data_IF_437073141732
#
_entry.id   IF_437073141732
#
_cell.length_a   1.000
_cell.length_b   1.000
_cell.length_c   1.000
_cell.angle_alpha   90.00
_cell.angle_beta   90.00
_cell.angle_gamma   90.00
#
_symmetry.space_group_name_H-M   'P 1'
#
loop_
_entity.id
_entity.type
_entity.pdbx_description
1 polymer ?
#
# COMPACT_ATOMS: atom_id res chain seq x y z
N UNK A 1 1.42 3.55 -16.47
CA UNK A 1 2.17 4.48 -15.30
C UNK A 1 3.92 3.63 -14.97
N UNK A 2 4.96 4.01 -15.22
CA UNK A 2 5.75 3.55 -14.33
C UNK A 2 5.67 3.15 -12.93
N UNK A 3 5.89 1.72 -12.63
CA UNK A 3 5.53 0.91 -11.26
C UNK A 3 5.90 1.97 -10.37
N UNK A 4 5.18 2.91 -9.31
CA UNK A 4 5.95 3.29 -7.83
C UNK A 4 6.65 3.45 -7.18
N UNK A 5 6.98 4.56 -6.68
CA UNK A 5 8.34 4.52 -6.21
C UNK A 5 8.99 5.20 -7.26
N UNK A 6 9.12 5.56 -8.16
CA UNK A 6 10.38 5.91 -9.28
C UNK A 6 10.08 6.76 -9.83
N UNK A 7 9.41 8.25 -9.13
CA UNK A 7 9.64 9.45 -9.57
C UNK A 7 10.65 10.16 -9.96
N UNK A 8 11.72 10.01 -9.54
CA UNK A 8 13.27 10.68 -9.08
C UNK A 8 13.45 11.84 -8.48
N UNK A 9 11.93 12.11 -7.63
CA UNK A 9 11.96 13.00 -6.76
C UNK A 9 12.81 12.78 -5.46
N UNK A 10 13.92 14.13 -4.88
CA UNK A 10 14.04 13.97 -3.47
C UNK A 10 13.52 13.49 -2.58
N UNK A 11 14.02 12.35 -1.94
CA UNK A 11 13.06 12.20 -0.22
C UNK A 11 14.57 12.15 0.83
N UNK A 12 14.72 12.91 1.43
CA UNK A 12 15.26 13.62 2.78
C UNK A 12 15.41 12.85 3.97
N UNK A 13 13.80 11.88 4.21
CA UNK A 13 14.19 11.68 5.64
C UNK A 13 14.75 10.22 5.80
N UNK A 14 15.14 9.34 6.27
CA UNK A 14 15.04 8.36 6.99
C UNK A 14 14.11 7.83 7.26
N UNK A 15 13.50 6.74 6.51
CA UNK A 15 12.03 5.96 6.71
C UNK A 15 11.10 6.97 5.73
N UNK A 16 11.33 7.69 4.63
CA UNK A 16 10.78 8.14 3.77
C UNK A 16 9.44 8.88 4.70
N UNK A 17 9.77 9.64 5.77
CA UNK A 17 8.82 10.80 6.15
C UNK A 17 8.80 11.90 4.87
N UNK A 18 7.28 12.77 5.27
CA UNK A 18 7.14 13.69 4.93
C UNK A 18 6.55 14.39 6.20
N UNK A 19 7.53 14.64 7.15
CA UNK A 19 7.91 15.38 7.96
C UNK A 19 6.55 16.98 8.21
N UNK A 20 7.36 17.75 7.37
CA UNK A 20 6.71 18.74 7.27
C UNK A 20 5.15 19.05 7.03
N UNK A 21 4.61 17.49 6.28
CA UNK A 21 3.08 17.38 5.93
C UNK A 21 2.35 17.25 7.23
N UNK A 22 3.39 16.02 7.71
CA UNK A 22 3.07 15.35 8.70
C UNK A 22 2.10 16.32 10.66
N UNK A 23 3.56 17.15 10.07
CA UNK A 23 3.51 18.01 11.60
C UNK A 23 3.65 19.96 11.69
N UNK A 24 3.94 19.78 9.96
CA UNK A 24 4.81 21.38 10.39
C UNK A 24 3.60 21.78 9.08
N UNK A 25 2.03 21.61 9.01
CA UNK A 25 1.13 22.89 8.31
C UNK A 25 1.49 22.82 6.71
N UNK A 26 2.03 21.87 6.02
CA UNK A 26 2.31 22.00 4.54
C UNK A 26 1.22 21.13 4.20
N UNK A 27 0.36 21.52 3.26
CA UNK A 27 -0.66 21.16 2.12
C UNK A 27 -0.15 20.01 1.62
N UNK A 28 -0.71 18.82 0.87
CA UNK A 28 -0.52 17.55 0.46
C UNK A 28 -0.13 18.62 -0.88
N UNK A 29 -0.99 19.29 -1.25
CA UNK A 29 -0.47 20.06 -3.08
C UNK A 29 0.83 20.97 -2.92
N UNK A 30 1.05 21.49 -1.62
CA UNK A 30 2.64 22.34 -1.56
C UNK A 30 3.68 21.02 -1.41
N UNK A 31 3.46 19.93 -0.67
CA UNK A 31 4.10 18.72 -0.27
C UNK A 31 4.42 18.18 -1.88
N UNK A 32 3.44 17.67 -3.01
CA UNK A 32 3.25 17.21 -4.02
C UNK A 32 4.47 17.94 -4.58
N UNK A 33 4.85 19.20 -4.63
CA UNK A 33 5.59 19.97 -5.90
C UNK A 33 6.46 20.54 -5.49
N UNK A 34 6.73 20.61 -4.20
CA UNK A 34 7.86 21.05 -3.17
C UNK A 34 8.92 20.13 -3.42
N UNK A 35 9.08 19.03 -4.05
CA UNK A 35 10.38 18.53 -3.77
C UNK A 35 11.61 18.64 -5.05
N UNK A 36 12.33 18.71 -5.52
CA UNK A 36 13.21 18.93 -6.41
C UNK A 36 13.44 17.83 -6.96
N UNK A 37 13.91 17.95 -8.37
CA UNK A 37 14.14 15.99 -9.50
C UNK A 37 15.29 16.16 -8.94
N UNK A 38 15.57 14.94 -8.38
CA UNK A 38 17.17 14.31 -8.44
C UNK A 38 17.81 13.17 -9.53
N UNK A 39 16.72 12.44 -9.96
CA UNK A 39 17.04 11.00 -10.99
C UNK A 39 16.11 11.37 -12.09
N UNK A 40 15.91 11.30 -13.54
CA UNK A 40 14.81 11.02 -14.45
C UNK A 40 14.43 9.96 -14.03
N UNK A 41 12.79 10.43 -13.89
CA UNK A 41 11.35 9.53 -13.47
C UNK A 41 12.23 7.78 -14.32
N UNK A 42 11.91 6.92 -13.64
CA UNK A 42 11.99 5.80 -13.92
C UNK A 42 13.41 5.19 -14.19
N UNK A 43 14.05 5.57 -13.85
CA UNK A 43 15.85 5.40 -13.35
C UNK A 43 16.27 4.72 -12.10
N UNK A 44 15.47 5.77 -11.06
CA UNK A 44 15.83 5.06 -9.80
C UNK A 44 14.52 4.24 -9.44
N UNK A 45 14.94 3.42 -7.99
CA UNK A 45 14.30 2.66 -6.93
C UNK A 45 14.15 3.51 -5.64
N UNK A 46 13.27 4.39 -5.47
CA UNK A 46 13.65 4.97 -3.99
C UNK A 46 12.36 4.64 -3.31
N UNK A 47 11.73 3.97 -2.31
CA UNK A 47 10.49 3.87 -1.58
C UNK A 47 10.32 5.17 -0.98
N UNK A 48 9.32 5.98 -1.31
CA UNK A 48 8.99 7.49 -1.09
C UNK A 48 7.47 8.10 -0.49
N UNK A 49 7.53 8.43 0.34
CA UNK A 49 6.35 8.99 0.59
C UNK A 49 5.42 9.94 -0.45
N UNK A 50 6.52 10.96 -1.07
CA UNK A 50 6.59 11.50 -2.36
C UNK A 50 5.89 11.49 -3.15
N UNK A 51 6.07 10.15 -3.79
CA UNK A 51 6.05 9.46 -5.17
C UNK A 51 3.68 9.81 -4.86
N UNK A 52 3.73 9.00 -4.14
CA UNK A 52 2.24 8.70 -3.43
C UNK A 52 1.53 9.88 -2.73
N UNK A 53 1.96 11.20 -2.44
CA UNK A 53 1.46 12.38 -2.21
C UNK A 53 1.16 13.18 -3.52
N UNK A 54 1.76 13.06 -4.72
CA UNK A 54 2.18 13.69 -5.83
C UNK A 54 1.64 12.56 -6.51
N UNK A 55 0.77 11.54 -6.30
CA UNK A 55 -0.09 10.41 -7.23
C UNK A 55 -1.89 10.97 -6.69
N UNK A 56 -1.60 11.39 -5.57
CA UNK A 56 -3.00 11.46 -4.58
C UNK A 56 -3.36 13.14 -5.13
N UNK A 57 -2.48 14.30 -5.37
CA UNK A 57 -2.59 15.29 -5.63
C UNK A 57 -2.93 15.56 -7.12
N UNK A 58 -2.43 15.00 -7.83
CA UNK A 58 -2.79 14.63 -9.39
C UNK A 58 -4.39 13.74 -9.38
N UNK A 59 -4.54 12.78 -8.60
CA UNK A 59 -5.96 12.29 -8.95
C UNK A 59 -7.19 13.62 -8.35
N UNK A 60 -6.52 14.40 -7.28
CA UNK A 60 -7.26 15.03 -6.64
C UNK A 60 -7.64 16.41 -8.15
N UNK A 61 -6.55 16.76 -8.51
CA UNK A 61 -6.75 18.24 -9.73
C UNK A 61 -7.16 17.20 -11.12
N UNK A 62 -7.28 15.88 -11.02
CA UNK A 62 -8.24 15.77 -12.31
C UNK A 62 -9.77 15.52 -12.09
N UNK A 63 -9.98 15.83 -10.59
CA UNK A 63 -11.48 15.48 -10.13
C UNK A 63 -12.06 16.61 -11.02
N UNK A 64 -11.58 17.56 -10.63
CA UNK A 64 -12.28 19.06 -10.73
C UNK A 64 -13.69 19.34 -9.50
N UNK A 65 -13.64 18.44 -8.71
CA UNK A 65 -14.47 18.98 -7.50
C UNK A 65 -14.05 18.40 -6.67
N UNK A 66 -13.74 19.32 -5.53
CA UNK A 66 -13.53 19.06 -4.07
C UNK A 66 -14.57 18.69 -3.31
N UNK A 67 -15.79 18.62 -3.20
CA UNK A 67 -16.72 17.45 -2.01
C UNK A 67 -16.70 15.62 -3.48
N UNK A 68 -16.24 15.84 -4.19
CA UNK A 68 -15.74 14.98 -5.39
C UNK A 68 -14.44 13.78 -4.88
N UNK A 69 -13.73 14.77 -4.70
CA UNK A 69 -12.64 14.56 -4.02
C UNK A 69 -12.55 14.41 -2.56
N UNK A 70 -12.76 14.77 -1.71
CA UNK A 70 -13.13 14.62 -0.42
C UNK A 70 -14.04 13.35 -0.45
N UNK A 71 -15.15 13.04 -1.33
CA UNK A 71 -16.17 11.43 -0.78
C UNK A 71 -15.40 10.36 -1.41
N UNK A 72 -14.67 10.49 -2.41
CA UNK A 72 -14.22 9.30 -3.40
C UNK A 72 -13.67 8.51 -2.96
N UNK A 73 -12.42 8.56 -1.19
CA UNK A 73 -11.68 7.53 -0.73
C UNK A 73 -13.14 6.65 0.43
N UNK A 74 -13.97 6.96 0.59
CA UNK A 74 -14.91 6.41 1.20
C UNK A 74 -16.28 6.05 0.24
N UNK A 75 -16.43 7.08 -0.71
CA UNK A 75 -17.94 6.21 -1.75
C UNK A 75 -17.43 4.92 -2.64
N UNK A 76 -15.95 5.42 -3.14
CA UNK A 76 -15.40 4.29 -4.08
C UNK A 76 -15.18 3.30 -3.78
N UNK A 77 -14.39 2.91 -2.05
CA UNK A 77 -13.86 2.23 -1.98
C UNK A 77 -14.24 1.49 -0.35
N UNK A 78 -14.14 2.32 0.22
CA UNK A 78 -14.34 1.85 1.95
C UNK A 78 -15.56 1.36 2.08
N UNK A 79 -16.73 2.24 1.78
CA UNK A 79 -18.37 1.79 1.99
C UNK A 79 -18.43 0.55 1.51
N UNK A 80 -17.86 0.23 -0.23
CA UNK A 80 -18.30 -0.67 -0.93
C UNK A 80 -17.92 -2.11 -0.33
N UNK A 81 -16.71 -2.31 0.35
CA UNK A 81 -16.20 -2.76 1.01
C UNK A 81 -16.21 -3.06 2.51
N UNK A 82 -17.64 -2.08 2.82
CA UNK A 82 -17.99 -2.56 3.98
C UNK A 82 -16.87 -1.75 5.37
N UNK A 83 -16.23 -1.54 4.43
CA UNK A 83 -14.65 -0.76 5.69
C UNK A 83 -15.38 0.23 6.68
N UNK A 84 -15.90 0.06 7.24
CA UNK A 84 -17.35 1.52 7.96
C UNK A 84 -16.21 2.12 9.42
N UNK A 85 -15.17 1.33 9.98
CA UNK A 85 -14.50 1.52 10.70
C UNK A 85 -12.71 1.73 10.35
N UNK A 86 -12.88 2.43 8.82
CA UNK A 86 -11.48 3.23 8.22
C UNK A 86 -11.86 4.71 8.11
N UNK A 87 -10.58 5.36 8.64
CA UNK A 87 -10.74 6.54 8.76
C UNK A 87 -9.64 7.06 7.89
N UNK A 88 -9.34 8.05 6.79
CA UNK A 88 -8.60 8.72 5.89
C UNK A 88 -8.05 9.99 6.55
N UNK A 89 -6.91 10.65 6.67
CA UNK A 89 -7.03 12.20 7.65
C UNK A 89 -6.60 12.85 6.20
N UNK A 90 -6.72 13.95 6.42
CA UNK A 90 -6.69 15.13 5.18
C UNK A 90 -5.74 15.94 5.87
N UNK A 91 -5.07 16.80 5.26
CA UNK A 91 -4.37 18.12 5.65
C UNK A 91 -5.61 18.87 5.81
N UNK A 92 -5.25 20.69 6.35
CA UNK A 92 -6.10 21.56 6.72
C UNK A 92 -6.93 22.01 5.53
N UNK A 93 -6.72 21.81 4.40
CA UNK A 93 -7.54 22.21 3.01
C UNK A 93 -8.10 20.96 2.29
N UNK A 94 -7.81 19.58 3.26
CA UNK A 94 -8.86 18.77 2.50
C UNK A 94 -8.37 17.56 1.92
N UNK A 95 -7.12 18.13 1.45
CA UNK A 95 -6.02 17.04 0.06
C UNK A 95 -5.61 15.94 1.33
N UNK A 96 -6.50 14.81 1.04
CA UNK A 96 -6.25 13.10 1.81
C UNK A 96 -4.57 12.69 1.88
N UNK A 97 -4.16 12.53 2.87
CA UNK A 97 -2.61 12.41 2.96
C UNK A 97 -2.58 10.47 2.67
N UNK A 98 -2.99 10.19 1.86
CA UNK A 98 -2.94 8.51 1.68
C UNK A 98 -1.43 7.96 1.29
N UNK A 99 -0.39 8.66 1.86
CA UNK A 99 0.80 8.12 1.60
C UNK A 99 1.14 7.01 3.23
N UNK A 100 0.48 7.85 3.82
CA UNK A 100 -0.04 7.27 5.52
C UNK A 100 -1.33 7.47 5.88
N UNK A 101 -0.94 7.46 7.41
CA UNK A 101 -2.25 8.30 7.89
C UNK A 101 -4.26 7.81 7.56
N UNK A 102 -3.65 6.57 7.18
CA UNK A 102 -5.21 5.90 7.05
C UNK A 102 -5.69 4.71 8.48
N UNK A 103 -6.53 5.10 9.07
CA UNK A 103 -6.89 4.22 10.07
C UNK A 103 -7.68 3.02 10.07
N UNK A 104 -7.34 2.10 10.34
CA UNK A 104 -8.32 1.40 10.22
C UNK A 104 -8.41 -0.13 10.90
N UNK A 105 -9.89 -0.76 10.71
CA UNK A 105 -9.11 -1.83 11.49
C UNK A 105 -9.49 -3.47 11.27
N UNK A 106 -8.94 -4.22 11.82
CA UNK A 106 -8.07 -5.32 11.29
C UNK A 106 -8.77 -6.18 10.26
N UNK A 107 -10.20 -6.29 10.52
CA UNK A 107 -11.55 -6.52 9.93
C UNK A 107 -11.47 -5.81 8.74
N UNK A 108 -11.85 -4.29 8.71
CA UNK A 108 -11.34 -3.69 7.57
C UNK A 108 -10.24 -4.23 6.95
N UNK A 109 -9.11 -4.26 7.25
CA UNK A 109 -7.99 -4.49 6.08
C UNK A 109 -7.92 -5.62 5.61
N UNK A 110 -8.79 -6.72 6.38
CA UNK A 110 -9.14 -8.00 5.75
C UNK A 110 -10.04 -8.07 4.38
N UNK A 111 -10.52 -7.10 4.64
CA UNK A 111 -12.11 -7.01 3.70
C UNK A 111 -11.09 -6.08 2.29
N UNK A 112 -10.22 -5.11 2.60
CA UNK A 112 -9.17 -5.12 1.35
C UNK A 112 -8.26 -5.70 1.14
N UNK A 113 -7.81 -6.96 2.00
CA UNK A 113 -7.08 -8.02 1.48
C UNK A 113 -7.96 -8.78 0.62
N UNK A 114 -9.24 -9.13 0.68
CA UNK A 114 -9.96 -10.21 -0.05
C UNK A 114 -10.25 -9.30 -1.28
N UNK A 115 -10.42 -8.26 -1.55
CA UNK A 115 -10.67 -7.28 -2.91
C UNK A 115 -9.41 -7.38 -3.63
N UNK A 116 -8.24 -7.38 -2.89
CA UNK A 116 -7.00 -7.84 -3.65
C UNK A 116 -6.70 -9.03 -4.10
N UNK A 117 -7.03 -10.39 -2.70
CA UNK A 117 -7.24 -11.94 -3.18
C UNK A 117 -8.21 -11.85 -3.99
N UNK A 118 -9.42 -11.30 -4.80
CA UNK A 118 -10.27 -11.32 -5.47
C UNK A 118 -10.22 -10.69 -7.16
N UNK A 119 -9.33 -11.06 -7.47
CA UNK A 119 -8.85 -9.48 -8.57
C UNK A 119 -9.71 -8.46 -8.49
N UNK A 120 -10.20 -7.77 -7.73
CA UNK A 120 -10.97 -6.50 -7.14
C UNK A 120 -12.24 -6.83 -7.57
N UNK A 121 -13.04 -8.45 -7.37
CA UNK A 121 -14.05 -8.16 -7.31
C UNK A 121 -14.35 -8.90 -5.69
N UNK A 122 -15.72 -8.29 -4.88
CA UNK A 122 -15.80 -7.95 -3.46
C UNK A 122 -17.52 -8.39 -3.54
N UNK A 123 -17.92 -9.39 -2.42
CA UNK A 123 -19.06 -9.53 -2.30
C UNK A 123 -20.05 -9.67 -4.00
N UNK A 124 -19.35 -10.40 -5.16
CA UNK A 124 -19.88 -10.32 -5.87
C UNK A 124 -19.86 -9.11 -7.00
N UNK A 125 -19.48 -8.34 -6.58
CA UNK A 125 -19.23 -6.45 -7.06
C UNK A 125 -17.54 -6.33 -7.94
N UNK A 126 -17.33 -6.18 -8.84
CA UNK A 126 -16.51 -5.47 -9.73
C UNK A 126 -16.11 -4.12 -9.16
N UNK A 127 -15.14 -3.55 -8.33
CA UNK A 127 -14.46 -2.51 -7.86
C UNK A 127 -13.38 -1.81 -8.93
N UNK A 128 -12.76 -3.14 -9.09
CA UNK A 128 -11.01 -2.25 -9.55
C UNK A 128 -11.23 -2.98 -10.92
N UNK A 129 -10.56 -2.21 -12.06
CA UNK A 129 -10.45 -2.51 -13.40
C UNK A 129 -9.98 -4.14 -13.48
N UNK A 130 -10.72 -5.08 -14.12
CA UNK A 130 -9.77 -6.68 -14.61
C UNK A 130 -8.54 -6.37 -14.77
N UNK A 131 -7.46 -7.06 -14.05
CA UNK A 131 -6.16 -7.23 -14.08
C UNK A 131 -5.36 -6.52 -13.63
N UNK A 132 -6.40 -5.36 -12.66
CA UNK A 132 -5.28 -4.01 -11.76
C UNK A 132 -4.47 -4.99 -10.85
N UNK A 133 -4.96 -5.65 -10.30
CA UNK A 133 -3.88 -6.85 -8.90
C UNK A 133 -2.85 -6.73 -9.85
N UNK A 134 -3.09 -7.80 -11.23
CA UNK A 134 -1.94 -8.55 -11.43
C UNK A 134 -0.29 -7.23 -12.17
N UNK A 135 -1.37 -6.21 -12.36
CA UNK A 135 -0.72 -4.75 -13.14
C UNK A 135 0.14 -4.26 -11.47
N UNK A 136 -0.12 -4.21 -10.76
CA UNK A 136 0.17 -3.83 -9.34
C UNK A 136 1.38 -4.94 -8.52
N UNK A 137 0.74 -6.36 -8.90
CA UNK A 137 1.80 -7.12 -8.53
C UNK A 137 2.85 -7.56 -9.20
N UNK A 138 3.06 -7.10 -10.63
CA UNK A 138 4.33 -6.87 -11.59
C UNK A 138 5.50 -5.49 -11.22
N UNK A 139 6.49 -6.74 -10.98
CA UNK A 139 7.93 -5.36 -10.95
C UNK A 139 7.75 -4.56 -12.23
N UNK A 140 7.65 -3.36 -12.25
CA UNK A 140 7.90 -2.47 -12.76
C UNK A 140 9.43 -1.08 -13.08
N UNK A 141 10.12 -1.12 -13.88
CA UNK A 141 11.48 -0.45 -13.63
C UNK A 141 12.35 -1.02 -12.35
N UNK A 142 12.93 0.25 -11.94
CA UNK A 142 14.48 -0.59 -10.93
C UNK A 142 13.66 -0.85 -9.77
N UNK A 143 14.21 -1.83 -9.25
CA UNK A 143 13.38 -2.63 -7.89
C UNK A 143 14.39 -2.27 -6.54
N UNK A 144 13.94 -2.38 -5.52
CA UNK A 144 14.30 -2.21 -4.34
C UNK A 144 15.50 -3.29 -4.20
N UNK A 145 16.38 -3.32 -3.25
CA UNK A 145 17.27 -4.53 -2.64
C UNK A 145 17.29 -5.26 -1.83
N UNK A 146 17.40 -6.21 -1.82
CA UNK A 146 16.76 -7.43 -1.02
C UNK A 146 15.48 -8.48 -1.23
N UNK A 147 14.88 -8.76 -0.22
CA UNK A 147 13.93 -10.52 -0.38
C UNK A 147 12.80 -10.04 -0.90
N UNK A 148 12.37 -8.88 -1.22
CA UNK A 148 11.11 -7.73 -1.14
C UNK A 148 11.30 -7.27 -2.76
N UNK A 149 10.45 -7.79 -3.52
CA UNK A 149 10.63 -7.24 -4.60
C UNK A 149 9.02 -5.95 -4.92
N UNK A 150 9.18 -4.88 -5.30
CA UNK A 150 8.11 -3.97 -5.49
C UNK A 150 7.41 -3.49 -6.13
N UNK A 151 5.56 -3.89 -6.56
CA UNK A 151 5.27 -3.07 -7.54
C UNK A 151 4.22 -1.94 -7.48
N UNK A 152 3.09 -1.59 -7.83
CA UNK A 152 2.78 -0.31 -8.03
C UNK A 152 1.75 -0.66 -6.07
N UNK A 153 2.75 -0.22 -5.24
CA UNK A 153 1.90 0.03 -3.90
C UNK A 153 2.70 -0.66 -3.66
N UNK A 154 2.43 -1.81 -3.86
CA UNK A 154 2.85 -3.47 -2.84
C UNK A 154 3.59 -3.98 -3.23
N UNK A 155 4.51 -4.63 -1.77
CA UNK A 155 5.75 -5.21 -1.96
C UNK A 155 5.36 -6.84 -2.07
N UNK A 156 6.21 -7.50 -3.12
CA UNK A 156 6.12 -8.76 -3.72
C UNK A 156 7.17 -9.63 -2.70
N UNK A 157 6.75 -10.68 -2.37
CA UNK A 157 6.87 -11.69 -1.84
C UNK A 157 7.76 -12.82 -2.44
N UNK A 158 7.86 -12.96 -3.78
CA UNK A 158 8.59 -13.89 -4.39
C UNK A 158 9.67 -14.54 -4.34
N UNK A 159 10.68 -13.65 -3.57
CA UNK A 159 12.14 -13.87 -3.64
C UNK A 159 11.93 -14.96 -2.19
N UNK A 160 11.02 -14.91 -1.60
CA UNK A 160 11.24 -15.18 0.00
C UNK A 160 10.68 -16.73 -0.06
N UNK A 161 11.33 -17.49 0.70
CA UNK A 161 11.75 -18.96 0.99
C UNK A 161 10.32 -19.81 1.35
N UNK A 162 9.59 -20.24 1.46
CA UNK A 162 8.32 -21.48 1.96
C UNK A 162 7.20 -20.34 2.30
N UNK A 163 7.05 -19.15 1.12
CA UNK A 163 6.30 -18.53 1.12
C UNK A 163 5.95 -18.48 -0.99
N UNK A 164 4.91 -18.88 -1.35
CA UNK A 164 4.68 -18.84 -2.34
C UNK A 164 4.57 -17.54 -3.77
N UNK A 165 5.08 -17.84 -4.65
CA UNK A 165 6.01 -16.60 -5.49
C UNK A 165 5.01 -15.95 -5.88
N UNK A 166 3.62 -15.97 -5.55
CA UNK A 166 2.12 -14.59 -5.73
C UNK A 166 1.66 -13.86 -5.05
N UNK A 167 2.31 -14.10 -3.63
CA UNK A 167 1.76 -13.73 -2.69
C UNK A 167 3.08 -12.47 -2.25
N UNK A 168 1.96 -11.18 -1.90
CA UNK A 168 2.08 -9.84 -2.18
C UNK A 168 1.45 -9.79 -0.18
N UNK A 169 2.11 -7.80 -0.19
CA UNK A 169 1.74 -7.00 1.16
C UNK A 169 1.36 -5.71 0.63
N UNK A 170 0.91 -4.75 1.57
CA UNK A 170 0.80 -3.92 1.78
C UNK A 170 1.51 -3.76 2.96
N UNK A 171 2.19 -2.93 3.70
CA UNK A 171 2.85 -2.71 4.48
C UNK A 171 3.29 -1.34 5.08
N UNK A 172 2.79 -1.23 6.24
CA UNK A 172 2.57 -0.39 6.68
C UNK A 172 3.38 -0.13 8.75
N UNK A 173 3.71 1.30 8.85
CA UNK A 173 4.30 1.64 10.01
C UNK A 173 4.18 0.69 10.95
N UNK A 174 5.33 0.45 12.30
CA UNK A 174 5.19 -0.55 13.47
C UNK A 174 4.48 -1.61 13.39
N UNK A 175 4.59 -2.22 11.64
CA UNK A 175 4.44 -3.57 12.15
C UNK A 175 2.96 -3.68 11.69
N UNK A 176 2.68 -2.89 10.51
CA UNK A 176 0.96 -3.39 10.18
C UNK A 176 1.31 -3.99 8.45
N UNK A 177 0.56 -5.08 8.22
CA UNK A 177 0.77 -5.58 7.55
C UNK A 177 -0.80 -6.32 7.20
N UNK A 178 -0.80 -6.63 5.80
CA UNK A 178 -2.44 -6.85 4.60
C UNK A 178 -1.51 -7.84 3.87
N UNK A 179 -1.21 -9.03 4.25
CA UNK A 179 -0.58 -10.25 3.33
C UNK A 179 -1.63 -10.55 2.27
N UNK A 180 -1.21 -11.08 1.18
CA UNK A 180 -2.10 -11.78 0.53
C UNK A 180 -1.36 -12.93 -0.44
N UNK A 181 -2.15 -14.42 -0.11
CA UNK A 181 -1.52 -15.09 -0.66
C UNK A 181 -2.81 -15.75 -1.76
N UNK A 182 -2.70 -15.54 -3.40
CA UNK A 182 -3.41 -15.99 -4.08
C UNK A 182 -3.71 -17.48 -4.45
N UNK A 183 -2.74 -18.27 -4.54
CA UNK A 183 -2.63 -19.51 -4.78
C UNK A 183 -3.09 -20.09 -3.68
N UNK A 184 -2.86 -19.85 -1.85
CA UNK A 184 -3.52 -20.39 -0.91
C UNK A 184 -4.75 -20.10 -0.80
N UNK A 185 -5.85 -18.88 -1.06
CA UNK A 185 -6.48 -18.45 -0.72
C UNK A 185 -6.83 -17.75 0.77
N UNK A 186 -5.22 -17.00 0.96
CA UNK A 186 -5.59 -16.64 2.19
C UNK A 186 -4.76 -15.49 2.33
N UNK A 187 -5.26 -14.12 3.17
CA UNK A 187 -5.15 -13.07 3.69
C UNK A 187 -5.11 -13.12 5.19
N UNK A 188 -3.91 -12.81 5.35
CA UNK A 188 -3.16 -12.64 6.76
C UNK A 188 -3.46 -10.75 6.63
N UNK A 189 -3.62 -10.49 8.16
CA UNK A 189 -3.92 -9.07 8.36
C UNK A 189 -2.99 -8.91 9.78
N UNK A 190 -2.00 -8.52 10.18
CA UNK A 190 -1.11 -7.98 11.66
C UNK A 190 -1.51 -6.46 11.82
N UNK A 191 -2.26 -6.18 13.22
CA UNK A 191 -1.98 -4.92 13.36
C UNK A 191 -0.81 -5.27 14.40
N UNK A 192 0.06 -4.37 14.64
CA UNK A 192 1.32 -4.32 15.21
C UNK A 192 1.39 -3.02 15.94
N UNK A 193 2.30 -2.56 17.40
CA UNK A 193 3.12 -1.79 17.75
C UNK A 193 4.53 -1.56 17.72
N UNK A 194 5.28 -2.58 17.00
CA UNK A 194 6.68 -2.58 16.88
C UNK A 194 7.47 -1.40 17.37
N UNK A 195 8.32 -1.73 18.40
CA UNK A 195 9.14 -0.79 18.90
C UNK A 195 10.13 -0.32 17.56
N UNK A 196 10.76 0.96 18.03
CA UNK A 196 11.81 1.32 17.30
C UNK A 196 12.57 0.28 16.90
N UNK A 197 13.38 0.31 16.03
CA UNK A 197 14.62 -0.98 15.36
C UNK A 197 14.26 -2.22 15.92
N UNK A 198 12.88 -2.84 15.95
CA UNK A 198 12.28 -3.95 16.61
C UNK A 198 11.96 -4.13 14.74
N UNK A 199 11.90 -5.10 14.31
CA UNK A 199 11.19 -5.72 12.80
C UNK A 199 11.02 -7.33 12.90
N UNK A 200 9.18 -6.72 12.65
CA UNK A 200 8.71 -7.96 12.87
C UNK A 200 9.10 -8.89 11.51
N UNK A 201 9.40 -10.10 11.30
CA UNK A 201 9.29 -10.81 9.61
C UNK A 201 8.33 -11.27 9.50
N UNK A 202 7.73 -10.73 8.54
CA UNK A 202 6.24 -10.58 7.84
C UNK A 202 6.38 -12.00 6.70
N UNK A 203 7.28 -12.61 6.24
CA UNK A 203 8.02 -13.41 5.70
C UNK A 203 8.16 -15.09 6.34
N UNK A 204 8.91 -15.01 7.42
CA UNK A 204 8.52 -16.03 8.27
C UNK A 204 7.17 -16.65 9.22
N UNK A 205 6.88 -15.22 9.09
CA UNK A 205 5.02 -15.27 10.08
C UNK A 205 4.00 -15.64 8.89
N UNK A 206 4.30 -15.37 7.64
CA UNK A 206 3.60 -16.18 6.71
C UNK A 206 3.52 -17.58 6.19
N UNK A 207 5.10 -17.94 6.08
CA UNK A 207 5.31 -19.43 5.91
C UNK A 207 4.88 -20.21 7.14
N UNK A 208 5.52 -20.15 9.01
CA UNK A 208 4.59 -20.67 9.55
C UNK A 208 2.95 -20.65 9.20
N UNK A 209 2.24 -19.49 9.04
CA UNK A 209 1.06 -19.78 9.34
C UNK A 209 0.55 -20.60 8.29
N UNK A 210 1.05 -20.48 6.96
CA UNK A 210 0.76 -21.36 5.78
C UNK A 210 0.70 -22.75 6.00
N UNK A 211 1.89 -23.40 6.69
CA UNK A 211 2.36 -24.61 6.94
C UNK A 211 1.35 -24.94 8.00
N UNK A 212 0.48 -24.21 9.14
CA UNK A 212 -0.61 -24.67 9.70
C UNK A 212 -2.12 -25.07 8.95
N UNK A 213 -2.19 -24.60 7.62
CA UNK A 213 -3.17 -24.96 7.39
C UNK A 213 -3.07 -26.01 6.44
N UNK A 214 -1.54 -26.61 5.95
CA UNK A 214 -1.58 -27.67 5.56
C UNK A 214 -2.05 -28.89 6.03
N UNK A 215 -3.07 -30.24 5.30
CA UNK A 215 -3.38 -30.86 6.16
C UNK A 215 -2.27 -31.85 6.80
N UNK A 216 -1.93 -31.85 8.22
CA UNK A 216 -1.17 -32.82 8.27
C UNK A 216 -0.76 -34.21 8.06
N UNK A 217 0.11 -34.32 7.48
CA UNK A 217 0.53 -35.98 6.41
C UNK A 217 -0.28 -36.68 7.66
N UNK A 218 -1.08 -37.78 6.83
CA UNK A 218 -1.93 -38.86 7.19
C UNK A 218 -0.58 -39.73 8.22
N UNK A 219 -1.20 -40.17 9.30
CA UNK A 219 0.02 -40.88 10.32
C UNK A 219 -0.14 -42.26 10.11
#
# INVERSE_FOLDING_TARGET
MPGGCTSGLHSDTAGNRTDSLYFGGVTVAESATGWPLVHPPGTHFRYANNDIVLAVHALDASTGDEARALSRPYTDLFWPLGMTRTQAETDWRGGFVLSSQVWSTARDLARFGLLLQHDGVFAGRRLLAEGWVRTATTPAGPQPEGDFGYGATLWLMSRTEGVPADAFAAMGNRGQYVIVVPSRGVVLVRRGEDATGKRFDPATFTAAVLATLDPAPAR
#
